data_IF_114546642227
#
_entry.id   IF_114546642227
#
_cell.length_a   1.000
_cell.length_b   1.000
_cell.length_c   1.000
_cell.angle_alpha   90.00
_cell.angle_beta   90.00
_cell.angle_gamma   90.00
#
_symmetry.space_group_name_H-M   'P 1'
#
loop_
_entity.id
_entity.type
_entity.pdbx_description
1 polymer ?
#
# COMPACT_ATOMS: atom_id res chain seq x y z
N UNK A 1 14.79 57.34 -60.49
CA UNK A 1 14.75 57.04 -59.10
C UNK A 1 13.49 57.07 -58.98
N UNK A 2 12.43 55.94 -58.68
CA UNK A 2 11.58 55.87 -58.53
C UNK A 2 10.73 54.68 -59.22
N UNK A 3 10.55 53.22 -58.95
CA UNK A 3 9.93 52.48 -57.82
C UNK A 3 8.53 52.18 -58.84
N UNK A 4 8.75 51.22 -59.15
CA UNK A 4 7.92 50.06 -59.42
C UNK A 4 6.88 49.59 -58.32
N UNK A 5 5.66 48.26 -58.88
CA UNK A 5 5.28 47.82 -57.75
C UNK A 5 4.03 46.49 -59.07
N UNK A 6 5.17 45.30 -59.03
CA UNK A 6 4.95 44.06 -59.62
C UNK A 6 3.46 43.73 -58.76
N UNK A 7 2.15 43.42 -59.97
CA UNK A 7 1.12 42.73 -59.18
C UNK A 7 1.25 41.56 -59.26
N UNK A 8 1.14 40.77 -57.75
CA UNK A 8 1.73 39.67 -57.38
C UNK A 8 0.08 38.60 -57.19
N UNK A 9 0.14 37.30 -57.52
CA UNK A 9 -0.66 36.45 -58.23
C UNK A 9 -0.78 35.66 -56.66
N UNK A 10 -2.39 34.92 -57.16
CA UNK A 10 -2.86 33.62 -56.94
C UNK A 10 -3.97 33.68 -55.23
N UNK A 11 -4.51 33.78 -55.68
CA UNK A 11 -5.87 32.76 -54.67
C UNK A 11 -5.53 31.38 -53.94
N UNK A 12 -4.99 31.39 -52.78
CA UNK A 12 -5.13 30.03 -52.22
C UNK A 12 -6.25 29.03 -51.46
N UNK A 13 -7.09 28.41 -51.38
CA UNK A 13 -8.31 28.22 -50.73
C UNK A 13 -7.88 28.02 -49.04
N UNK A 14 -8.41 28.11 -48.14
CA UNK A 14 -7.88 28.07 -46.69
C UNK A 14 -8.10 26.66 -46.67
N UNK A 15 -6.77 25.93 -46.30
CA UNK A 15 -6.63 24.62 -45.72
C UNK A 15 -7.09 24.49 -44.68
N UNK A 16 -8.43 23.90 -44.40
CA UNK A 16 -9.39 23.62 -43.00
C UNK A 16 -8.50 22.33 -42.24
N UNK A 17 -7.14 22.86 -41.53
CA UNK A 17 -6.58 21.75 -40.77
C UNK A 17 -7.82 21.30 -39.94
N UNK A 18 -9.02 20.01 -40.24
CA UNK A 18 -9.65 19.11 -39.51
C UNK A 18 -8.58 18.94 -38.34
N UNK A 19 -8.59 19.62 -37.23
CA UNK A 19 -8.22 18.77 -35.76
C UNK A 19 -9.10 17.74 -35.38
N UNK A 20 -8.74 16.49 -35.82
CA UNK A 20 -9.99 15.14 -35.02
C UNK A 20 -8.18 15.34 -33.35
N UNK A 21 -9.34 15.68 -32.60
CA UNK A 21 -9.25 15.44 -31.20
C UNK A 21 -9.87 13.90 -31.17
N UNK A 22 -8.92 13.04 -31.26
CA UNK A 22 -8.84 12.21 -30.61
C UNK A 22 -9.19 11.97 -29.07
N UNK A 23 -10.24 12.35 -28.40
CA UNK A 23 -11.04 12.38 -26.96
C UNK A 23 -10.91 10.58 -27.00
N UNK A 24 -10.07 10.06 -26.71
CA UNK A 24 -9.77 9.18 -25.97
C UNK A 24 -11.36 8.90 -24.98
N UNK A 25 -11.73 8.01 -24.97
CA UNK A 25 -12.88 7.75 -24.18
C UNK A 25 -12.44 7.32 -22.96
N UNK A 26 -12.42 8.57 -22.35
CA UNK A 26 -12.51 8.60 -20.76
C UNK A 26 -13.20 7.35 -20.02
N UNK A 27 -13.07 6.43 -19.83
CA UNK A 27 -13.43 5.18 -18.99
C UNK A 27 -14.29 5.87 -17.83
N UNK A 28 -14.96 6.61 -17.49
CA UNK A 28 -15.88 7.40 -16.04
C UNK A 28 -16.62 5.89 -15.87
N UNK A 29 -15.90 5.07 -15.05
CA UNK A 29 -16.33 4.20 -14.10
C UNK A 29 -16.56 4.75 -13.12
N UNK A 30 -17.95 5.35 -13.32
CA UNK A 30 -18.71 6.15 -11.86
C UNK A 30 -19.28 4.60 -11.22
N UNK A 31 -18.32 3.63 -10.64
CA UNK A 31 -18.50 2.84 -9.43
C UNK A 31 -18.87 3.62 -8.17
N UNK A 32 -20.04 3.63 -7.37
CA UNK A 32 -20.62 4.54 -6.19
C UNK A 32 -19.53 3.50 -4.88
N UNK A 33 -18.19 2.75 -5.32
CA UNK A 33 -17.48 2.35 -4.46
C UNK A 33 -16.18 3.06 -4.60
N UNK A 34 -15.96 3.54 -3.52
CA UNK A 34 -14.66 4.26 -3.48
C UNK A 34 -13.36 2.88 -3.69
N UNK A 35 -12.75 2.90 -5.10
CA UNK A 35 -11.86 1.73 -5.17
C UNK A 35 -10.44 2.32 -4.63
N UNK A 36 -10.46 1.25 -3.50
CA UNK A 36 -9.31 0.92 -2.61
C UNK A 36 -8.28 0.11 -3.05
N UNK A 37 -6.75 0.59 -2.58
CA UNK A 37 -6.18 -0.39 -3.23
C UNK A 37 -5.92 -1.47 -2.35
N UNK A 38 -5.36 -2.86 -3.16
CA UNK A 38 -6.24 -3.98 -2.56
C UNK A 38 -4.62 -4.40 -1.94
N UNK A 39 -3.82 -4.15 -0.73
CA UNK A 39 -3.10 -5.15 -0.43
C UNK A 39 -2.94 -6.74 0.11
N UNK A 40 -1.19 -7.08 -0.79
CA UNK A 40 -1.46 -8.34 -0.09
C UNK A 40 0.38 -8.78 -0.29
N UNK A 41 0.00 -9.99 0.06
CA UNK A 41 1.51 -10.52 0.42
C UNK A 41 1.88 -11.26 -0.95
N UNK A 42 2.72 -11.70 -1.58
CA UNK A 42 3.13 -12.41 -2.86
C UNK A 42 4.62 -13.00 -2.62
N UNK A 43 4.72 -14.59 -3.00
CA UNK A 43 6.20 -14.95 -3.57
C UNK A 43 6.87 -14.78 -5.13
N UNK A 44 8.25 -14.44 -4.69
CA UNK A 44 8.93 -14.66 -6.07
C UNK A 44 10.61 -15.58 -5.08
N UNK A 45 11.03 -16.36 -6.29
CA UNK A 45 12.13 -16.69 -5.68
C UNK A 45 13.20 -16.02 -5.58
N UNK A 46 13.28 -14.36 -6.28
CA UNK A 46 14.12 -13.45 -6.28
C UNK A 46 14.28 -12.64 -4.45
N UNK A 47 12.75 -12.90 -3.81
CA UNK A 47 12.69 -11.56 -2.98
C UNK A 47 11.84 -12.40 -1.43
N UNK A 48 11.52 -13.98 -1.86
CA UNK A 48 10.39 -14.34 -1.20
C UNK A 48 9.49 -13.60 -0.92
N UNK A 49 9.06 -13.90 0.54
CA UNK A 49 7.12 -13.48 0.63
C UNK A 49 7.69 -11.76 0.98
N UNK A 50 6.65 -10.94 -0.15
CA UNK A 50 6.83 -9.56 -0.16
C UNK A 50 5.58 -8.83 -0.09
N UNK A 51 5.45 -7.33 0.66
CA UNK A 51 3.74 -6.80 0.29
C UNK A 51 4.21 -5.73 -0.50
N UNK A 52 3.14 -6.29 -1.81
CA UNK A 52 2.25 -5.19 -2.85
C UNK A 52 0.93 -5.08 -2.40
N UNK A 53 0.81 -3.75 -3.84
CA UNK A 53 -0.44 -2.96 -3.67
C UNK A 53 -0.73 -3.05 -5.05
N UNK A 54 -2.20 -3.31 -5.12
CA UNK A 54 -2.53 -3.20 -6.66
C UNK A 54 -3.37 -2.24 -6.01
N UNK A 55 -3.29 -1.22 -7.57
CA UNK A 55 -4.10 0.11 -7.72
C UNK A 55 -5.29 -0.26 -9.04
N UNK A 56 -6.05 -0.18 -8.58
CA UNK A 56 -7.54 -1.27 -8.77
C UNK A 56 -8.13 0.25 -10.11
N UNK A 57 -7.58 1.46 -9.29
CA UNK A 57 -7.99 2.15 -10.96
C UNK A 57 -7.01 2.56 -12.29
N UNK A 58 -5.61 2.31 -11.71
CA UNK A 58 -4.48 2.13 -12.65
C UNK A 58 -4.33 0.87 -13.21
N UNK A 59 -5.10 -0.50 -12.62
CA UNK A 59 -3.90 -1.44 -13.30
C UNK A 59 -2.68 -1.34 -12.98
N UNK A 60 -2.25 -1.12 -12.07
CA UNK A 60 -1.06 -1.13 -11.64
C UNK A 60 -0.38 -2.04 -10.18
N UNK A 61 0.75 -2.34 -10.06
CA UNK A 61 1.09 -3.02 -8.62
C UNK A 61 2.24 -2.53 -8.56
N UNK A 62 2.52 -1.78 -7.03
CA UNK A 62 3.65 -1.37 -6.69
C UNK A 62 3.95 -2.32 -5.47
N UNK A 63 5.28 -2.81 -5.20
CA UNK A 63 6.19 -3.25 -3.78
C UNK A 63 6.08 -2.17 -2.89
N UNK A 64 5.69 -2.19 -1.76
CA UNK A 64 5.45 -1.78 -0.39
C UNK A 64 6.83 -2.07 0.09
N UNK A 65 7.26 -3.69 -0.09
CA UNK A 65 8.57 -4.41 1.37
C UNK A 65 9.43 -4.56 0.65
N UNK A 66 11.11 -4.21 0.54
CA UNK A 66 11.94 -4.83 0.30
C UNK A 66 12.94 -5.37 1.32
N UNK A 67 12.60 -6.13 2.16
CA UNK A 67 12.78 -6.42 3.43
C UNK A 67 14.04 -8.14 2.99
N UNK A 68 15.07 -8.06 3.71
CA UNK A 68 15.50 -8.92 3.77
C UNK A 68 14.76 -10.07 4.48
N UNK A 69 13.82 -9.63 5.57
CA UNK A 69 12.96 -10.80 5.86
C UNK A 69 11.71 -10.87 4.84
N UNK A 70 10.92 -11.37 5.23
CA UNK A 70 9.81 -12.24 4.66
C UNK A 70 8.89 -11.46 4.93
N UNK A 71 7.83 -11.24 4.42
CA UNK A 71 6.85 -9.70 4.90
C UNK A 71 5.18 -10.80 4.79
N UNK A 72 4.60 -10.75 5.46
CA UNK A 72 3.29 -12.03 5.64
C UNK A 72 2.12 -11.01 6.44
N UNK A 73 0.50 -11.46 6.51
CA UNK A 73 -0.29 -11.40 6.32
C UNK A 73 -0.91 -9.82 6.73
N UNK A 74 -0.72 -8.68 5.41
CA UNK A 74 -0.71 -7.26 5.78
C UNK A 74 -2.03 -6.77 6.15
N UNK A 75 -1.81 -6.00 6.73
CA UNK A 75 -3.52 -4.82 6.97
C UNK A 75 -2.85 -3.51 7.01
N UNK A 76 -3.43 -2.83 6.00
CA UNK A 76 -3.44 -1.18 5.93
C UNK A 76 -4.68 -0.41 6.63
N UNK A 77 -4.27 0.22 7.47
CA UNK A 77 -4.69 1.64 8.11
C UNK A 77 -5.14 3.00 7.34
N UNK A 78 -5.79 3.62 8.09
CA UNK A 78 -6.91 4.64 7.56
C UNK A 78 -6.18 5.46 7.34
N UNK A 79 -4.76 5.90 8.48
CA UNK A 79 -3.46 6.70 7.70
C UNK A 79 -2.29 6.15 7.13
N UNK A 80 -2.51 5.08 6.40
CA UNK A 80 -1.84 5.07 5.27
C UNK A 80 -0.50 3.89 6.20
N UNK A 81 -0.84 3.56 7.27
CA UNK A 81 0.24 2.38 8.52
C UNK A 81 0.12 0.87 7.83
N UNK A 82 1.22 0.40 7.18
CA UNK A 82 0.90 -0.91 6.53
C UNK A 82 1.24 -1.59 8.36
N UNK A 83 1.20 -2.67 8.76
CA UNK A 83 1.46 -3.71 9.77
C UNK A 83 1.43 -4.83 9.16
N UNK A 84 2.47 -5.99 9.05
CA UNK A 84 2.08 -6.93 8.31
C UNK A 84 3.39 -8.03 9.89
N UNK A 85 3.72 -9.41 9.65
CA UNK A 85 4.54 -9.56 10.49
C UNK A 85 5.57 -10.53 9.76
N UNK A 86 6.99 -11.15 10.06
CA UNK A 86 7.71 -12.03 9.60
C UNK A 86 7.75 -13.40 9.98
N UNK A 87 8.74 -14.32 9.13
CA UNK A 87 8.35 -15.20 9.46
C UNK A 87 8.88 -15.79 10.76
N UNK A 88 9.40 -14.67 11.76
CA UNK A 88 9.94 -14.97 13.25
C UNK A 88 8.79 -14.61 14.10
N UNK A 89 7.35 -14.36 13.02
CA UNK A 89 6.33 -13.50 13.97
C UNK A 89 6.47 -12.78 14.89
N UNK A 90 7.63 -11.48 14.67
CA UNK A 90 7.54 -10.07 14.49
C UNK A 90 6.57 -9.10 13.61
N UNK A 91 6.17 -8.22 14.54
CA UNK A 91 5.07 -7.62 13.93
C UNK A 91 5.70 -6.01 13.58
N UNK A 92 5.70 -5.83 12.91
CA UNK A 92 6.13 -4.44 12.20
C UNK A 92 5.32 -3.90 11.70
N UNK A 93 5.41 -2.32 11.37
CA UNK A 93 4.94 -1.19 11.48
C UNK A 93 5.59 -0.31 10.04
N UNK A 94 5.12 0.05 9.04
CA UNK A 94 5.60 0.63 7.85
C UNK A 94 4.26 2.04 7.84
N UNK A 95 4.71 3.28 7.51
CA UNK A 95 4.18 4.51 7.07
C UNK A 95 4.36 4.14 5.87
N UNK A 96 3.34 4.62 5.35
CA UNK A 96 3.10 4.59 3.30
C UNK A 96 2.91 6.18 3.06
N UNK A 97 2.66 6.92 3.61
CA UNK A 97 2.16 8.14 3.50
C UNK A 97 3.43 9.14 4.09
N UNK A 98 4.67 9.05 4.48
CA UNK A 98 5.58 9.91 4.72
C UNK A 98 5.79 10.47 4.17
N UNK A 99 5.76 11.85 3.30
CA UNK A 99 5.77 12.43 2.28
C UNK A 99 7.67 12.90 1.80
N UNK A 100 8.70 13.14 3.07
CA UNK A 100 9.46 13.82 3.50
C UNK A 100 10.77 12.79 2.57
N UNK A 101 10.31 12.14 1.11
CA UNK A 101 11.04 11.56 0.34
C UNK A 101 12.25 10.28 1.23
N UNK A 102 12.27 10.28 1.84
CA UNK A 102 12.87 9.68 2.64
C UNK A 102 11.60 8.53 3.13
N UNK A 103 11.98 7.21 2.74
CA UNK A 103 11.25 6.04 3.01
C UNK A 103 11.59 5.29 4.30
N UNK A 104 11.38 5.89 5.38
CA UNK A 104 11.47 5.05 6.45
C UNK A 104 11.40 3.58 6.57
N UNK A 105 12.21 3.11 7.51
CA UNK A 105 12.64 1.84 7.73
C UNK A 105 11.35 1.49 8.38
N UNK A 106 10.85 0.26 7.99
CA UNK A 106 9.82 -0.59 9.09
C UNK A 106 9.95 -0.89 10.57
N UNK A 107 9.36 -0.25 11.49
CA UNK A 107 9.30 -0.18 12.53
C UNK A 107 8.53 -1.27 13.58
N UNK A 108 9.97 -2.17 14.17
CA UNK A 108 8.78 -3.41 15.15
C UNK A 108 8.18 -2.88 16.46
N UNK A 109 7.33 -3.61 16.95
CA UNK A 109 6.41 -3.30 17.78
C UNK A 109 7.24 -4.65 19.19
N UNK A 110 8.35 -3.98 19.32
CA UNK A 110 8.90 -4.70 20.95
C UNK A 110 8.37 -5.14 22.26
N UNK A 111 7.01 -4.40 22.20
CA UNK A 111 6.63 -4.86 23.72
C UNK A 111 5.65 -6.41 23.19
N UNK A 112 5.89 -6.74 22.09
CA UNK A 112 4.85 -7.96 21.92
C UNK A 112 5.78 -8.99 22.69
N UNK A 113 5.00 -10.28 22.80
CA UNK A 113 5.48 -11.83 22.80
C UNK A 113 6.23 -12.06 21.13
N UNK A 114 6.81 -13.22 22.00
CA UNK A 114 7.74 -13.73 20.82
C UNK A 114 6.52 -14.48 20.00
N UNK A 115 6.36 -14.87 18.19
CA UNK A 115 6.01 -15.51 17.38
C UNK A 115 4.07 -14.93 17.67
N UNK A 116 4.18 -13.44 17.30
CA UNK A 116 3.35 -13.17 16.84
C UNK A 116 2.68 -12.99 15.13
N UNK A 117 1.46 -13.07 15.08
CA UNK A 117 0.94 -13.01 13.33
C UNK A 117 -0.53 -12.30 13.35
N UNK A 118 -0.90 -12.26 12.04
CA UNK A 118 -2.37 -11.96 12.01
C UNK A 118 -3.08 -10.72 12.22
N UNK A 119 -1.94 -9.78 12.10
CA UNK A 119 -2.39 -8.54 12.47
C UNK A 119 -3.38 -7.42 11.74
N UNK A 120 -4.38 -6.74 12.64
CA UNK A 120 -5.48 -6.24 12.43
C UNK A 120 -5.73 -4.67 12.83
N UNK A 121 -5.81 -3.74 12.07
CA UNK A 121 -5.62 -1.98 12.46
C UNK A 121 -7.39 -2.09 12.77
N UNK A 122 -7.17 -0.85 13.90
CA UNK A 122 -8.42 -1.07 14.35
C UNK A 122 -8.90 0.26 13.19
N UNK A 123 -10.34 0.48 12.78
CA UNK A 123 -11.09 1.68 11.79
C UNK A 123 -10.92 3.10 12.60
N UNK A 124 -10.42 3.30 13.76
CA UNK A 124 -9.59 4.63 13.90
C UNK A 124 -8.16 5.05 14.09
N UNK A 125 -7.63 3.71 13.95
CA UNK A 125 -6.33 3.71 13.41
C UNK A 125 -5.30 3.65 14.68
N UNK A 126 -6.09 3.78 15.62
CA UNK A 126 -5.43 3.87 16.92
C UNK A 126 -4.49 2.67 17.66
N UNK A 127 -5.08 1.48 17.37
CA UNK A 127 -4.91 0.32 17.64
C UNK A 127 -4.50 -0.94 17.41
N UNK A 128 -3.62 -1.35 17.17
CA UNK A 128 -3.56 -3.14 16.39
C UNK A 128 -3.63 -4.37 17.33
N UNK A 129 -4.36 -5.44 16.58
CA UNK A 129 -4.60 -6.63 17.32
C UNK A 129 -3.79 -7.31 16.50
N UNK A 130 -3.27 -8.60 17.19
CA UNK A 130 -2.79 -9.82 16.63
C UNK A 130 -2.93 -10.67 17.52
N UNK A 131 -2.62 -11.95 17.03
CA UNK A 131 -2.20 -13.07 17.30
C UNK A 131 -1.69 -13.64 17.89
N UNK A 132 -0.80 -14.15 19.17
CA UNK A 132 0.48 -14.61 19.70
C UNK A 132 0.31 -16.28 19.95
N UNK A 133 1.38 -16.77 20.00
CA UNK A 133 1.27 -18.48 19.94
C UNK A 133 2.41 -18.61 20.99
N UNK A 134 1.78 -19.36 21.76
CA UNK A 134 2.99 -20.03 22.86
C UNK A 134 3.02 -21.85 22.80
N UNK A 135 4.60 -22.04 22.58
CA UNK A 135 4.84 -23.33 22.10
C UNK A 135 4.81 -24.20 23.56
N UNK A 136 4.48 -24.74 24.58
CA UNK A 136 5.05 -25.69 25.54
C UNK A 136 4.51 -27.02 25.45
N UNK A 137 5.60 -27.86 25.66
CA UNK A 137 5.83 -29.33 26.07
C UNK A 137 4.76 -29.67 24.91
N UNK A 138 5.11 -29.42 23.93
CA UNK A 138 4.51 -29.71 22.22
C UNK A 138 2.82 -29.53 21.90
N UNK A 139 2.54 -28.39 22.94
CA UNK A 139 1.24 -28.02 23.09
C UNK A 139 1.23 -26.44 22.40
N UNK A 140 0.30 -26.15 21.58
CA UNK A 140 0.37 -24.78 21.19
C UNK A 140 -1.57 -24.06 21.78
N UNK A 141 -0.79 -22.96 21.97
CA UNK A 141 -2.21 -22.11 22.57
C UNK A 141 -1.85 -20.57 21.65
N UNK A 142 -2.81 -20.23 21.83
CA UNK A 142 -2.45 -18.54 21.00
C UNK A 142 -3.68 -17.67 21.95
N UNK A 143 -3.24 -16.38 21.92
CA UNK A 143 -3.98 -15.62 22.64
C UNK A 143 -3.71 -14.29 21.39
N UNK A 144 -4.93 -13.04 21.82
CA UNK A 144 -4.98 -12.36 21.41
C UNK A 144 -4.30 -11.14 22.07
N UNK A 145 -3.77 -9.93 21.41
CA UNK A 145 -2.70 -9.04 21.84
C UNK A 145 -3.53 -7.93 21.10
N UNK A 146 -3.46 -6.94 21.99
CA UNK A 146 -3.84 -5.28 21.37
C UNK A 146 -2.83 -4.63 21.53
N UNK A 147 -2.27 -3.69 21.13
CA UNK A 147 -1.28 -2.41 20.83
C UNK A 147 -1.74 -1.30 20.79
N UNK A 148 -1.49 -0.39 21.41
CA UNK A 148 -1.97 0.71 21.17
C UNK A 148 -0.88 1.45 20.07
N UNK A 149 -0.91 2.34 19.31
CA UNK A 149 -0.11 2.81 18.11
C UNK A 149 0.80 3.82 18.25
N UNK A 150 0.13 4.53 18.64
CA UNK A 150 0.93 5.93 19.27
C UNK A 150 2.15 5.80 20.81
N UNK A 151 1.94 4.90 21.28
CA UNK A 151 2.91 4.44 22.41
C UNK A 151 3.54 3.28 22.39
N UNK A 152 3.17 2.83 21.43
CA UNK A 152 3.96 1.40 21.29
C UNK A 152 3.61 -0.06 22.48
N UNK A 153 2.68 0.35 22.93
CA UNK A 153 2.24 -0.59 24.54
C UNK A 153 1.75 -1.30 23.97
N UNK A 154 1.47 -2.78 24.52
CA UNK A 154 0.85 -4.16 24.34
C UNK A 154 0.32 -4.16 25.70
N UNK A 155 -1.08 -5.54 25.37
CA UNK A 155 -1.46 -5.72 26.32
C UNK A 155 -2.29 -6.92 25.73
N UNK A 156 -2.41 -7.99 26.76
CA UNK A 156 -2.99 -9.06 26.43
C UNK A 156 -4.53 -8.66 26.45
N UNK A 157 -5.75 -8.90 25.29
CA UNK A 157 -6.35 -9.07 25.21
C UNK A 157 -7.83 -9.99 26.29
N UNK A 158 -7.43 -10.88 25.10
CA UNK A 158 -7.94 -12.00 24.97
C UNK A 158 -7.43 -13.44 25.60
N UNK A 159 -7.36 -14.06 26.33
CA UNK A 159 -6.98 -15.19 26.44
C UNK A 159 -7.32 -16.62 26.40
N UNK A 160 -6.95 -17.24 25.44
CA UNK A 160 -7.50 -18.53 24.93
C UNK A 160 -6.95 -19.89 25.70
N UNK A 161 -7.63 -20.16 27.51
CA UNK A 161 -7.45 -21.03 27.44
C UNK A 161 -7.85 -22.53 27.21
N UNK A 162 -7.17 -23.66 26.40
CA UNK A 162 -7.75 -24.59 26.51
C UNK A 162 -8.05 -25.31 27.42
#
# INVERSE_FOLDING_TARGET
MSKGLLKLFFLLPPFTFLLLTLSACQRTLKTGYVVSPITYSTFTEQSGWQIWQYDTDYDQSRQLTMNENEAYYPTLGPSGLLAYSDHNGKIWLLDLNNQDGEKQPPQAISSLPKYCGHPAISPDGERLTCVCFTFLNRSENSDLYMVDIKTGKSSRLISFTG
#
